data_IF_691761734987
#
_entry.id   IF_691761734987
#
_cell.length_a   1.000
_cell.length_b   1.000
_cell.length_c   1.000
_cell.angle_alpha   90.00
_cell.angle_beta   90.00
_cell.angle_gamma   90.00
#
_symmetry.space_group_name_H-M   'P 1'
#
loop_
_entity.id
_entity.type
_entity.pdbx_description
1 polymer ?
#
# COMPACT_ATOMS: atom_id res chain seq x y z
N UNK A 1 -28.09 20.97 7.69
CA UNK A 1 -28.72 22.13 8.77
C UNK A 1 -28.22 22.28 9.86
N UNK A 2 -27.67 20.71 10.90
CA UNK A 2 -27.02 21.30 12.01
C UNK A 2 -25.65 21.70 12.09
N UNK A 3 -24.70 21.46 11.12
CA UNK A 3 -23.65 21.29 11.15
C UNK A 3 -23.48 23.09 10.41
N UNK A 4 -24.79 23.89 9.45
CA UNK A 4 -24.72 25.25 8.77
C UNK A 4 -25.56 25.78 9.83
N UNK A 5 -26.49 25.19 10.92
CA UNK A 5 -26.51 25.89 12.24
C UNK A 5 -25.93 26.33 13.32
N UNK A 6 -25.29 25.42 13.79
CA UNK A 6 -24.34 25.32 14.51
C UNK A 6 -22.62 25.63 14.46
N UNK A 7 -22.08 26.32 12.93
CA UNK A 7 -21.09 26.53 12.33
C UNK A 7 -20.09 25.54 12.87
N UNK A 8 -20.56 24.66 12.61
CA UNK A 8 -19.21 23.24 13.49
C UNK A 8 -18.80 22.16 12.12
N UNK A 9 -17.69 22.58 11.30
CA UNK A 9 -17.58 21.94 10.81
C UNK A 9 -16.89 20.34 11.20
N UNK A 10 -18.02 19.17 10.78
CA UNK A 10 -17.61 17.52 10.90
C UNK A 10 -16.77 17.06 10.59
N UNK A 11 -15.84 17.70 9.71
CA UNK A 11 -14.61 16.70 9.21
C UNK A 11 -13.46 17.63 8.92
N UNK A 12 -12.43 17.24 9.79
CA UNK A 12 -10.96 17.89 9.02
C UNK A 12 -10.77 16.90 7.65
N UNK A 13 -10.77 18.08 6.87
CA UNK A 13 -10.57 17.60 5.49
C UNK A 13 -9.24 18.22 5.27
N UNK A 14 -8.37 17.94 3.90
CA UNK A 14 -7.04 18.69 3.67
C UNK A 14 -7.12 20.16 3.79
N UNK A 15 -8.23 20.71 3.42
CA UNK A 15 -8.39 22.60 3.39
C UNK A 15 -8.62 22.92 4.58
N UNK A 16 -8.37 21.81 5.62
CA UNK A 16 -7.81 22.72 6.95
C UNK A 16 -6.67 22.41 7.10
N UNK A 17 -5.69 21.76 6.33
CA UNK A 17 -4.25 21.91 7.00
C UNK A 17 -3.22 23.19 6.02
N UNK A 18 -4.06 24.55 6.58
CA UNK A 18 -3.56 25.44 6.57
C UNK A 18 -2.46 26.23 7.52
N UNK A 19 -2.44 25.65 8.86
CA UNK A 19 -1.33 25.67 9.57
C UNK A 19 -0.06 25.57 8.80
N UNK A 20 0.80 26.52 9.42
CA UNK A 20 2.64 26.06 8.70
C UNK A 20 3.14 24.69 9.32
N UNK A 21 3.75 23.92 7.92
CA UNK A 21 4.74 22.66 8.44
C UNK A 21 5.47 22.64 9.79
N UNK A 22 5.62 21.45 10.32
CA UNK A 22 6.86 21.69 11.25
C UNK A 22 8.13 21.83 11.01
N UNK A 23 8.60 22.76 11.59
CA UNK A 23 10.09 23.20 11.47
C UNK A 23 10.77 22.00 11.32
N UNK A 24 11.94 21.66 10.28
CA UNK A 24 12.96 21.03 10.35
C UNK A 24 13.40 20.89 12.04
N UNK A 25 14.52 19.02 12.20
CA UNK A 25 14.51 18.59 13.30
C UNK A 25 15.59 19.44 13.56
N UNK A 26 16.76 19.74 12.83
CA UNK A 26 18.13 20.56 12.64
C UNK A 26 17.80 21.77 13.64
N UNK A 27 16.44 22.29 13.67
CA UNK A 27 16.23 23.22 14.68
C UNK A 27 16.21 23.76 16.09
N UNK A 28 16.17 22.37 16.52
CA UNK A 28 16.29 21.24 18.15
C UNK A 28 17.53 20.65 18.18
N UNK A 29 18.21 20.92 17.46
CA UNK A 29 19.09 19.96 17.72
C UNK A 29 20.39 21.07 17.74
N UNK A 30 20.53 21.81 17.46
CA UNK A 30 21.40 23.02 16.40
C UNK A 30 21.49 24.01 18.48
N UNK A 31 22.73 23.55 18.70
CA UNK A 31 23.12 24.51 20.54
C UNK A 31 22.86 26.11 20.29
N UNK A 32 21.99 26.51 20.72
CA UNK A 32 21.54 27.95 20.75
C UNK A 32 22.25 29.54 20.66
N UNK A 33 23.66 28.93 20.07
CA UNK A 33 24.70 30.17 20.00
C UNK A 33 24.43 30.21 18.95
N UNK A 34 24.38 29.65 17.95
CA UNK A 34 24.22 30.40 16.07
C UNK A 34 23.04 30.41 15.14
N UNK A 35 22.42 31.85 16.33
CA UNK A 35 21.30 32.19 15.71
C UNK A 35 20.95 33.01 14.21
N UNK A 36 22.50 33.04 13.53
CA UNK A 36 22.00 32.95 12.38
C UNK A 36 21.70 32.17 11.25
N UNK A 37 21.53 30.88 11.22
CA UNK A 37 20.78 29.75 10.06
C UNK A 37 19.21 29.80 11.38
N UNK A 38 19.52 30.33 12.12
CA UNK A 38 17.83 30.04 12.53
C UNK A 38 17.06 31.42 11.85
N UNK A 39 17.42 32.34 11.38
CA UNK A 39 16.93 33.09 10.37
C UNK A 39 16.87 33.08 8.83
N UNK A 40 17.15 31.61 8.43
CA UNK A 40 16.74 31.48 7.36
C UNK A 40 15.29 30.80 6.88
N UNK A 41 14.43 30.96 8.30
CA UNK A 41 13.40 30.80 8.07
C UNK A 41 12.53 32.37 7.71
N UNK A 42 12.73 33.32 7.71
CA UNK A 42 12.30 34.77 7.11
C UNK A 42 10.84 34.15 7.43
N UNK A 43 10.41 33.87 6.06
CA UNK A 43 8.77 33.29 6.30
C UNK A 43 7.78 32.11 6.68
N UNK A 44 8.97 31.10 7.51
CA UNK A 44 8.24 30.17 8.19
C UNK A 44 8.37 28.92 7.15
N UNK A 45 8.01 28.04 7.64
CA UNK A 45 7.64 26.47 6.48
C UNK A 45 6.11 27.14 6.08
N UNK A 46 5.82 26.71 4.74
CA UNK A 46 4.48 27.07 4.22
C UNK A 46 3.71 26.19 5.10
N UNK A 47 2.32 26.49 4.51
CA UNK A 47 1.53 25.42 4.83
C UNK A 47 1.39 23.70 4.73
N UNK A 48 0.67 23.05 5.02
CA UNK A 48 0.66 21.74 4.37
C UNK A 48 0.45 21.83 3.12
N UNK A 49 -1.01 22.62 2.99
CA UNK A 49 -1.86 22.71 1.48
C UNK A 49 -1.00 23.25 0.08
N UNK A 50 -0.27 24.41 0.53
CA UNK A 50 0.41 25.46 -0.16
C UNK A 50 2.18 24.09 -0.79
N UNK A 51 1.94 23.41 0.16
CA UNK A 51 3.11 22.39 0.14
C UNK A 51 3.18 21.52 -0.92
N UNK A 52 2.03 20.78 -0.78
CA UNK A 52 1.30 20.12 -1.21
C UNK A 52 0.77 20.31 -3.34
N UNK A 53 0.14 21.55 -2.78
CA UNK A 53 0.23 22.15 -4.18
C UNK A 53 1.41 22.34 -5.10
N UNK A 54 2.63 23.17 -4.61
CA UNK A 54 3.78 23.21 -5.26
C UNK A 54 3.82 21.50 -5.67
N UNK A 55 3.68 20.52 -4.57
CA UNK A 55 4.64 19.10 -5.28
C UNK A 55 3.37 19.18 -6.27
N UNK A 56 1.81 18.58 -6.23
CA UNK A 56 1.65 17.87 -6.88
C UNK A 56 1.90 19.14 -8.73
N UNK A 57 2.06 20.14 -8.83
CA UNK A 57 1.48 21.21 -9.80
C UNK A 57 3.26 21.73 -10.59
N UNK A 58 4.37 22.04 -9.46
CA UNK A 58 5.29 22.07 -10.13
C UNK A 58 6.55 20.85 -10.13
N UNK A 59 5.93 19.61 -9.52
CA UNK A 59 6.78 18.32 -9.16
C UNK A 59 7.97 18.60 -8.62
N UNK A 60 8.33 19.26 -7.46
CA UNK A 60 9.12 19.95 -6.50
C UNK A 60 9.01 20.18 -5.32
N UNK A 61 9.91 19.73 -4.05
CA UNK A 61 9.81 19.07 -2.62
C UNK A 61 10.75 20.90 -2.17
N UNK A 62 9.15 21.54 -1.50
CA UNK A 62 10.10 22.79 -0.43
C UNK A 62 10.94 22.61 0.25
N UNK A 63 11.85 23.70 -0.41
CA UNK A 63 12.95 23.71 0.49
C UNK A 63 12.63 23.70 2.45
N UNK A 64 14.26 23.40 3.52
CA UNK A 64 13.77 23.40 4.37
C UNK A 64 12.62 22.48 5.24
N UNK A 65 12.06 20.93 4.58
CA UNK A 65 11.43 20.56 5.35
C UNK A 65 12.11 19.25 5.94
N UNK A 66 11.70 19.23 7.79
CA UNK A 66 12.01 18.26 8.07
C UNK A 66 11.15 17.24 8.07
N UNK A 67 11.40 15.62 8.45
CA UNK A 67 11.20 14.43 8.17
C UNK A 67 9.73 14.55 8.65
N UNK A 68 9.20 15.22 9.75
CA UNK A 68 7.48 15.02 10.63
C UNK A 68 7.11 15.68 9.10
N UNK A 69 7.54 17.19 8.62
CA UNK A 69 6.77 17.80 7.61
C UNK A 69 6.94 17.04 6.24
N UNK A 70 7.82 15.86 6.15
CA UNK A 70 7.34 15.02 4.91
C UNK A 70 6.65 13.79 5.00
N UNK A 71 6.65 13.30 6.02
CA UNK A 71 5.80 12.58 6.34
C UNK A 71 4.18 12.93 6.85
N UNK A 72 3.81 14.26 6.95
CA UNK A 72 2.38 14.81 6.80
C UNK A 72 2.14 15.06 5.12
N UNK A 73 3.19 15.63 4.19
CA UNK A 73 3.26 15.49 2.86
C UNK A 73 2.41 14.12 2.78
N UNK A 74 3.01 13.11 2.72
CA UNK A 74 3.11 11.16 2.37
C UNK A 74 1.43 11.50 2.71
N UNK A 75 1.06 11.84 4.03
CA UNK A 75 0.08 11.74 4.89
C UNK A 75 -1.30 12.84 3.65
N UNK A 76 -1.07 13.51 3.61
CA UNK A 76 -2.45 14.57 2.58
C UNK A 76 -2.37 13.99 1.43
N UNK A 77 -1.07 13.15 0.82
CA UNK A 77 -1.20 12.78 -0.86
C UNK A 77 -2.52 11.77 -0.31
N UNK A 78 -1.99 10.71 -0.09
CA UNK A 78 -3.17 9.48 0.07
C UNK A 78 -4.51 10.18 0.73
N UNK A 79 -4.39 11.25 1.55
CA UNK A 79 -5.85 11.71 1.78
C UNK A 79 -6.68 12.78 0.80
N UNK A 80 -5.86 13.42 0.25
CA UNK A 80 -6.25 14.19 -1.27
C UNK A 80 -7.08 12.92 -1.87
N UNK A 81 -6.44 12.03 -2.52
CA UNK A 81 -6.87 10.94 -3.39
C UNK A 81 -8.09 10.26 -2.79
N UNK A 82 -8.03 10.19 -1.17
CA UNK A 82 -9.44 9.75 -0.77
C UNK A 82 -10.76 10.51 -1.04
N UNK A 83 -10.57 12.11 -0.62
CA UNK A 83 -11.44 13.34 -1.17
C UNK A 83 -12.17 13.11 -2.33
N UNK A 84 -11.05 12.88 -3.10
CA UNK A 84 -11.51 12.45 -4.95
C UNK A 84 -12.59 11.51 -4.85
N UNK A 85 -11.78 10.50 -4.58
CA UNK A 85 -12.22 9.57 -4.75
C UNK A 85 -13.98 9.05 -4.15
N UNK A 86 -14.10 9.61 -2.61
CA UNK A 86 -15.29 10.17 -1.66
C UNK A 86 -16.37 10.85 -3.08
N UNK A 87 -15.61 11.70 -3.37
CA UNK A 87 -16.75 13.22 -4.34
C UNK A 87 -17.12 12.27 -5.49
N UNK A 88 -16.13 11.71 -6.26
CA UNK A 88 -17.14 10.80 -7.30
C UNK A 88 -17.47 9.26 -7.25
N UNK A 89 -17.68 9.18 -5.80
CA UNK A 89 -18.46 8.41 -5.94
C UNK A 89 -19.85 8.61 -5.18
N UNK A 90 -19.94 9.59 -5.31
CA UNK A 90 -21.34 10.31 -5.31
C UNK A 90 -22.42 10.12 -6.27
N UNK A 91 -23.12 9.26 -6.39
CA UNK A 91 -23.99 9.34 -7.63
C UNK A 91 -24.76 10.80 -8.19
N UNK A 92 -24.66 11.85 -7.56
CA UNK A 92 -24.77 13.32 -8.03
C UNK A 92 -24.06 14.26 -7.54
N UNK A 93 -22.93 13.93 -7.80
CA UNK A 93 -21.07 14.60 -7.79
C UNK A 93 -20.96 15.11 -9.44
N UNK A 94 -21.59 14.49 -10.37
CA UNK A 94 -21.76 15.07 -11.71
C UNK A 94 -23.14 15.28 -12.21
N UNK A 95 -23.88 15.11 -11.55
CA UNK A 95 -25.06 15.44 -11.45
C UNK A 95 -25.63 16.67 -11.49
N UNK A 96 -25.84 17.55 -12.86
CA UNK A 96 -26.24 19.05 -12.23
C UNK A 96 -28.01 19.15 -12.19
N UNK A 97 -28.82 19.87 -11.38
CA UNK A 97 -30.28 19.34 -11.44
C UNK A 97 -31.06 20.45 -12.81
N UNK A 98 -31.22 19.64 -13.07
CA UNK A 98 -32.47 20.28 -14.33
C UNK A 98 -34.16 20.85 -13.69
N UNK A 99 -35.10 21.35 -13.90
CA UNK A 99 -36.14 21.97 -13.80
C UNK A 99 -37.39 20.54 -14.14
N UNK A 100 -36.38 19.91 -15.11
CA UNK A 100 -37.53 18.69 -15.42
C UNK A 100 -37.32 17.48 -14.71
N UNK A 101 -38.57 17.27 -14.69
CA UNK A 101 -38.29 15.45 -13.92
C UNK A 101 -38.01 14.26 -14.76
N UNK A 102 -36.92 14.22 -14.20
CA UNK A 102 -36.26 12.87 -14.24
C UNK A 102 -36.38 12.08 -13.75
N UNK A 103 -36.57 10.80 -14.45
CA UNK A 103 -36.84 9.55 -14.06
C UNK A 103 -35.66 8.96 -13.03
N UNK A 104 -35.94 8.43 -11.77
CA UNK A 104 -34.93 8.25 -10.69
C UNK A 104 -34.10 6.86 -11.37
N UNK A 105 -33.17 6.93 -11.89
CA UNK A 105 -31.89 6.46 -12.04
C UNK A 105 -32.06 5.13 -10.35
N UNK A 106 -32.12 3.97 -11.18
CA UNK A 106 -32.30 2.93 -10.11
C UNK A 106 -30.82 3.02 -9.30
N UNK A 107 -31.06 3.46 -7.76
CA UNK A 107 -30.21 3.18 -6.83
C UNK A 107 -29.26 1.64 -7.22
N UNK A 108 -28.04 2.38 -7.68
CA UNK A 108 -27.25 1.50 -7.41
C UNK A 108 -27.26 1.02 -5.93
N UNK A 109 -27.05 -0.06 -5.10
CA UNK A 109 -26.44 -0.30 -3.50
C UNK A 109 -25.49 0.38 -3.07
N UNK A 110 -25.43 0.98 -1.77
CA UNK A 110 -24.57 1.71 -1.20
C UNK A 110 -23.11 0.28 -1.15
N UNK A 111 -22.23 0.67 -2.51
CA UNK A 111 -21.17 -0.48 -2.17
C UNK A 111 -19.95 0.83 -2.04
N UNK A 112 -19.16 0.79 -0.99
CA UNK A 112 -18.06 0.71 -0.50
C UNK A 112 -17.26 1.24 -1.74
N UNK A 113 -16.67 2.71 -1.50
CA UNK A 113 -16.36 3.98 -2.08
C UNK A 113 -14.94 2.65 -2.68
N UNK A 114 -14.95 2.64 -4.36
CA UNK A 114 -13.98 1.45 -5.35
C UNK A 114 -13.64 2.91 -5.51
N UNK A 115 -12.06 2.73 -5.00
CA UNK A 115 -11.38 4.05 -5.23
C UNK A 115 -10.39 3.65 -6.87
N UNK A 116 -11.06 2.91 -7.77
CA UNK A 116 -10.17 2.33 -9.16
C UNK A 116 -11.50 3.18 -10.17
N UNK A 117 -12.42 3.13 -9.94
CA UNK A 117 -13.49 2.95 -10.86
C UNK A 117 -13.61 3.97 -11.87
N UNK A 118 -12.91 5.70 -11.91
CA UNK A 118 -12.98 6.50 -12.84
C UNK A 118 -11.58 7.19 -13.36
N UNK A 119 -11.44 7.73 -14.40
CA UNK A 119 -10.46 7.86 -14.81
C UNK A 119 -9.47 9.18 -14.21
N UNK A 120 -10.90 9.91 -13.53
CA UNK A 120 -10.39 11.25 -12.44
C UNK A 120 -9.17 10.80 -11.56
N UNK A 121 -9.96 9.98 -10.63
CA UNK A 121 -9.33 8.94 -9.19
C UNK A 121 -7.74 8.16 -10.17
N UNK A 122 -8.05 7.46 -11.05
CA UNK A 122 -6.69 6.89 -11.67
C UNK A 122 -5.72 7.97 -11.76
N UNK A 123 -6.22 8.96 -12.64
CA UNK A 123 -5.03 10.11 -12.42
C UNK A 123 -4.48 10.83 -11.09
N UNK A 124 -5.53 11.11 -9.90
CA UNK A 124 -4.96 11.34 -9.11
C UNK A 124 -3.89 10.06 -8.22
N UNK A 125 -4.49 8.96 -8.40
CA UNK A 125 -3.28 7.98 -7.63
C UNK A 125 -2.18 8.10 -8.95
N UNK A 126 -2.07 7.86 -9.60
CA UNK A 126 -0.61 8.23 -10.47
C UNK A 126 0.03 9.31 -10.33
N UNK A 127 -0.50 10.41 -10.25
CA UNK A 127 0.29 11.58 -9.88
C UNK A 127 0.64 11.51 -8.50
N UNK A 128 0.12 10.81 -7.22
CA UNK A 128 0.61 10.70 -6.16
C UNK A 128 1.60 10.19 -6.38
N UNK A 129 1.47 8.94 -6.67
CA UNK A 129 3.03 8.17 -6.95
C UNK A 129 3.90 8.81 -7.33
N UNK A 130 3.70 9.65 -8.63
CA UNK A 130 4.86 10.42 -9.00
C UNK A 130 5.46 11.24 -8.16
N UNK A 131 4.57 11.91 -7.61
CA UNK A 131 5.14 12.90 -5.81
C UNK A 131 5.19 11.89 -5.05
N UNK A 132 5.07 10.50 -4.80
CA UNK A 132 5.68 10.19 -3.47
C UNK A 132 7.70 9.19 -4.25
N UNK A 133 7.33 9.40 -5.50
CA UNK A 133 9.03 9.26 -6.09
C UNK A 133 9.80 10.26 -6.16
N UNK A 134 9.63 11.59 -6.02
CA UNK A 134 10.27 12.69 -5.90
C UNK A 134 10.59 12.81 -4.31
N UNK A 135 9.41 12.20 -3.45
CA UNK A 135 9.88 12.34 -1.82
C UNK A 135 11.42 11.25 -1.96
N UNK A 136 11.13 9.89 -2.41
CA UNK A 136 11.56 8.87 -2.40
C UNK A 136 12.96 9.11 -3.16
N UNK A 137 13.39 9.46 -3.83
CA UNK A 137 14.81 10.27 -4.57
C UNK A 137 14.95 11.28 -3.66
N UNK A 138 14.46 11.78 -2.96
CA UNK A 138 15.25 12.66 -1.85
C UNK A 138 15.35 12.42 -0.50
N UNK A 139 14.33 10.80 -0.29
CA UNK A 139 14.86 10.03 1.17
C UNK A 139 16.41 9.24 0.65
N UNK A 140 16.51 8.85 -0.40
CA UNK A 140 17.36 7.97 -1.21
C UNK A 140 19.02 8.68 -1.26
N UNK A 141 19.37 10.12 -1.32
CA UNK A 141 20.42 11.06 -1.08
C UNK A 141 20.37 11.11 0.29
N UNK A 142 19.42 11.01 1.30
CA UNK A 142 19.36 11.11 2.99
C UNK A 142 20.20 9.79 3.42
N UNK A 143 19.39 8.70 2.62
CA UNK A 143 19.86 7.13 3.46
C UNK A 143 21.56 6.62 2.80
N UNK A 144 22.08 7.46 1.38
CA UNK A 144 23.18 7.42 1.09
C UNK A 144 24.38 8.10 1.75
N UNK A 145 23.91 9.13 2.37
CA UNK A 145 25.18 9.79 3.65
C UNK A 145 25.11 8.79 4.39
N UNK A 146 23.47 8.38 4.85
CA UNK A 146 23.62 7.55 6.15
C UNK A 146 23.78 6.55 6.31
N UNK A 147 25.10 6.12 5.11
CA UNK A 147 25.48 4.72 4.88
C UNK A 147 24.68 3.77 4.89
N UNK A 148 23.21 3.75 4.21
CA UNK A 148 22.40 3.08 3.99
C UNK A 148 21.52 2.77 4.89
N UNK A 149 21.61 4.10 6.31
CA UNK A 149 20.53 3.58 7.29
C UNK A 149 19.29 4.31 6.35
N UNK A 150 17.99 3.35 6.17
CA UNK A 150 16.66 3.99 6.03
C UNK A 150 16.39 4.45 7.75
N UNK A 151 15.53 5.76 7.21
CA UNK A 151 14.79 6.52 8.17
C UNK A 151 13.14 6.51 8.17
N UNK A 152 12.41 6.81 9.09
CA UNK A 152 11.24 6.49 9.42
C UNK A 152 10.37 6.66 7.98
N UNK A 153 10.39 8.00 7.65
CA UNK A 153 9.77 7.99 6.67
C UNK A 153 9.93 7.31 4.96
N UNK A 154 10.81 6.06 5.08
CA UNK A 154 10.78 5.20 4.02
C UNK A 154 9.55 3.97 4.00
N UNK A 155 9.28 4.30 5.22
CA UNK A 155 8.33 3.10 5.57
C UNK A 155 7.15 3.77 5.11
N UNK A 156 6.54 4.97 5.75
CA UNK A 156 5.46 5.82 5.53
C UNK A 156 5.33 6.06 3.38
N UNK A 157 6.34 6.02 3.03
CA UNK A 157 6.94 6.01 1.62
C UNK A 157 5.78 5.26 0.93
N UNK A 158 6.57 3.85 1.65
CA UNK A 158 6.06 2.66 1.01
C UNK A 158 4.66 1.95 1.23
N UNK A 159 4.27 2.28 2.65
CA UNK A 159 3.25 2.09 3.05
C UNK A 159 2.04 3.63 2.24
N UNK A 160 2.36 4.29 1.77
CA UNK A 160 1.63 5.44 1.52
C UNK A 160 1.23 4.68 -0.36
N UNK A 161 2.14 3.99 -0.95
CA UNK A 161 2.15 3.25 -1.87
C UNK A 161 1.18 2.03 -2.13
N UNK A 162 0.90 1.56 -1.01
CA UNK A 162 0.63 0.54 -0.54
C UNK A 162 -1.28 0.85 -0.82
N UNK A 163 -1.52 1.70 -0.19
CA UNK A 163 -2.80 2.32 0.34
C UNK A 163 -3.02 2.97 -0.97
N UNK A 164 -2.49 3.14 -2.09
CA UNK A 164 -3.06 3.78 -3.07
C UNK A 164 -3.04 2.96 -4.25
N UNK A 165 -2.25 1.84 -4.40
CA UNK A 165 -2.37 0.78 -5.02
C UNK A 165 -2.61 -0.48 -5.27
N UNK A 166 -3.16 -0.39 -4.43
CA UNK A 166 -3.99 -2.18 -3.74
C UNK A 166 -5.39 -1.98 -3.35
N UNK A 167 -6.51 -2.56 -3.51
CA UNK A 167 -7.72 -2.41 -3.18
C UNK A 167 -7.72 -2.53 -1.52
N UNK A 168 -7.05 -2.23 -0.60
CA UNK A 168 -6.90 -1.90 0.84
C UNK A 168 -8.70 -2.30 1.57
N UNK A 169 -9.43 -1.38 1.17
CA UNK A 169 -10.47 -2.11 1.60
C UNK A 169 -10.99 -3.15 1.51
N UNK A 170 -10.94 -3.79 0.49
CA UNK A 170 -11.33 -5.07 -0.36
C UNK A 170 -10.63 -6.27 0.57
N UNK A 171 -9.21 -5.90 0.69
CA UNK A 171 -8.53 -7.15 1.26
C UNK A 171 -8.86 -7.19 2.64
N UNK A 172 -9.12 -6.16 3.61
CA UNK A 172 -9.67 -5.66 4.67
C UNK A 172 -10.62 -6.60 4.99
N UNK A 173 -11.78 -6.15 4.34
CA UNK A 173 -13.04 -6.60 4.40
C UNK A 173 -12.87 -8.30 4.47
N UNK A 174 -12.19 -8.96 3.64
CA UNK A 174 -12.19 -10.13 3.70
C UNK A 174 -11.59 -10.75 4.41
N UNK A 175 -10.52 -10.39 4.90
CA UNK A 175 -9.84 -10.56 5.88
C UNK A 175 -10.73 -10.45 7.56
N UNK A 176 -11.32 -10.03 7.73
CA UNK A 176 -12.91 -9.79 8.60
C UNK A 176 -13.57 -10.53 8.52
N UNK A 177 -14.00 -10.89 7.24
CA UNK A 177 -15.07 -11.50 7.14
C UNK A 177 -14.33 -13.47 7.84
N UNK A 178 -13.65 -13.35 7.13
CA UNK A 178 -12.68 -15.21 7.90
C UNK A 178 -12.23 -15.21 9.39
N UNK A 179 -12.47 -13.71 9.98
CA UNK A 179 -12.69 -14.13 11.38
C UNK A 179 -14.03 -14.30 11.68
N UNK A 180 -15.10 -13.33 11.65
CA UNK A 180 -16.18 -14.24 11.73
C UNK A 180 -17.14 -15.19 11.17
N UNK A 181 -16.70 -15.81 10.48
CA UNK A 181 -16.85 -17.45 10.21
C UNK A 181 -16.71 -18.47 11.47
N UNK A 182 -15.53 -17.77 12.08
CA UNK A 182 -15.09 -19.07 13.70
C UNK A 182 -16.19 -19.14 14.27
N UNK A 183 -17.29 -17.64 14.57
CA UNK A 183 -18.16 -17.97 15.32
C UNK A 183 -19.45 -18.34 14.62
N UNK A 184 -19.97 -19.28 15.62
CA UNK A 184 -20.74 -20.39 15.36
C UNK A 184 -22.42 -19.21 15.56
N UNK A 185 -22.98 -18.64 14.65
CA UNK A 185 -24.28 -18.21 14.61
C UNK A 185 -24.98 -17.14 13.35
N UNK A 186 -25.85 -18.19 13.15
CA UNK A 186 -27.09 -17.82 12.57
C UNK A 186 -26.76 -18.05 10.71
N UNK A 187 -27.36 -19.73 10.81
CA UNK A 187 -27.51 -20.05 8.94
C UNK A 187 -28.04 -18.67 8.15
N UNK A 188 -28.69 -17.38 8.41
CA UNK A 188 -29.32 -16.83 7.51
C UNK A 188 -27.84 -15.63 6.98
N UNK A 189 -27.57 -15.45 8.00
CA UNK A 189 -26.06 -14.49 7.68
C UNK A 189 -25.31 -15.27 6.56
N UNK A 190 -24.91 -16.33 6.73
CA UNK A 190 -24.06 -17.48 5.88
C UNK A 190 -24.23 -17.19 4.40
N UNK A 191 -25.59 -17.15 3.92
CA UNK A 191 -25.60 -16.80 2.27
C UNK A 191 -25.38 -15.72 1.84
N UNK A 192 -25.71 -14.38 3.02
CA UNK A 192 -25.02 -13.33 2.54
C UNK A 192 -24.05 -12.79 2.32
N UNK A 193 -22.81 -13.49 3.27
CA UNK A 193 -21.48 -13.69 3.50
C UNK A 193 -20.87 -14.56 2.96
N UNK A 194 -21.09 -15.40 2.66
CA UNK A 194 -20.87 -15.83 0.78
C UNK A 194 -20.62 -15.16 -0.31
N UNK A 195 -21.57 -14.54 -0.50
CA UNK A 195 -21.78 -14.04 -1.62
C UNK A 195 -21.20 -12.56 -1.74
N UNK A 196 -21.11 -12.14 -0.41
CA UNK A 196 -20.12 -10.96 -0.58
C UNK A 196 -18.66 -11.21 -0.67
N UNK A 197 -18.34 -12.41 0.90
CA UNK A 197 -16.83 -13.29 0.25
C UNK A 197 -16.46 -13.54 -1.07
N UNK A 198 -17.44 -13.94 -1.98
CA UNK A 198 -17.18 -13.95 -3.34
C UNK A 198 -17.00 -13.02 -4.46
N UNK A 199 -17.94 -11.98 -3.76
CA UNK A 199 -17.44 -10.42 -5.07
C UNK A 199 -16.31 -9.98 -4.49
N UNK A 200 -15.86 -10.32 -2.77
CA UNK A 200 -14.11 -9.44 -2.92
C UNK A 200 -13.34 -10.20 -3.27
N UNK A 201 -13.71 -11.65 -3.46
CA UNK A 201 -12.33 -12.31 -4.14
C UNK A 201 -12.53 -12.22 -5.59
N UNK A 202 -13.09 -11.85 -6.33
CA UNK A 202 -13.32 -11.72 -7.42
C UNK A 202 -12.89 -10.13 -7.67
N UNK A 203 -13.13 -9.33 -6.78
CA UNK A 203 -12.52 -7.97 -7.08
C UNK A 203 -10.65 -7.99 -6.94
N UNK A 204 -10.31 -8.73 -5.71
CA UNK A 204 -8.90 -8.87 -5.32
C UNK A 204 -8.04 -9.99 -6.93
N UNK A 205 -9.06 -10.55 -7.53
CA UNK A 205 -8.74 -11.72 -9.02
C UNK A 205 -8.44 -10.66 -9.97
N UNK A 206 -9.68 -9.54 -10.03
CA UNK A 206 -9.41 -8.58 -10.60
C UNK A 206 -8.21 -7.69 -10.57
N UNK A 207 -8.41 -7.36 -9.60
CA UNK A 207 -6.61 -6.46 -9.70
C UNK A 207 -5.27 -6.96 -9.62
N UNK A 208 -5.16 -8.25 -9.54
CA UNK A 208 -4.27 -9.20 -9.55
C UNK A 208 -4.00 -9.17 -11.91
N UNK A 209 -4.79 -9.68 -11.86
CA UNK A 209 -4.84 -10.34 -13.54
C UNK A 209 -5.14 -9.33 -14.28
N UNK A 210 -6.27 -8.44 -14.04
CA UNK A 210 -6.29 -7.20 -15.36
C UNK A 210 -5.75 -5.91 -14.78
N UNK A 211 -5.73 -5.44 -13.80
CA UNK A 211 -4.84 -4.28 -12.82
C UNK A 211 -3.50 -4.98 -12.45
N UNK A 212 -2.28 -5.61 -13.31
CA UNK A 212 -1.09 -6.38 -12.95
C UNK A 212 -0.35 -5.38 -13.01
N UNK A 213 -0.06 -4.69 -13.75
CA UNK A 213 0.86 -3.35 -13.73
C UNK A 213 0.63 -2.91 -12.09
N UNK A 214 -0.50 -2.47 -11.38
CA UNK A 214 -1.03 -1.78 -10.21
C UNK A 214 0.06 -2.75 -8.95
N UNK A 215 -1.10 -3.65 -9.08
CA UNK A 215 -0.58 -5.62 -8.20
C UNK A 215 0.82 -5.45 -8.21
N UNK A 216 1.43 -5.41 -9.30
CA UNK A 216 3.29 -5.84 -9.72
C UNK A 216 3.57 -5.13 -8.20
N UNK A 217 3.49 -3.50 -8.78
CA UNK A 217 3.98 -2.88 -8.32
C UNK A 217 3.79 -2.32 -6.59
N UNK A 218 2.54 -2.97 -6.18
CA UNK A 218 1.91 -2.83 -4.66
C UNK A 218 3.05 -3.98 -4.44
N UNK A 219 3.24 -5.44 -4.47
CA UNK A 219 3.95 -6.21 -4.08
C UNK A 219 5.44 -6.26 -4.06
N UNK A 220 5.77 -5.37 -4.61
CA UNK A 220 7.59 -4.50 -4.58
C UNK A 220 7.49 -3.62 -3.37
N UNK A 221 6.63 -2.72 -3.19
CA UNK A 221 6.79 -1.86 -2.08
C UNK A 221 6.10 -2.90 -0.80
N UNK A 222 5.32 -3.95 -1.18
CA UNK A 222 5.29 -4.47 0.38
C UNK A 222 6.43 -5.42 0.83
N UNK A 223 7.29 -5.88 -0.45
CA UNK A 223 8.39 -6.17 -0.16
C UNK A 223 9.40 -5.28 0.53
N UNK A 224 9.32 -4.44 0.34
CA UNK A 224 10.48 -2.95 0.86
C UNK A 224 9.78 -3.00 2.46
N UNK A 225 8.26 -2.82 2.50
CA UNK A 225 8.34 -3.01 4.18
C UNK A 225 8.65 -3.91 5.08
N UNK A 226 8.69 -5.32 4.14
CA UNK A 226 9.09 -6.55 5.13
C UNK A 226 10.73 -6.15 5.08
N UNK A 227 11.47 -5.66 3.98
CA UNK A 227 13.13 -5.47 4.42
C UNK A 227 13.01 -4.24 5.50
N UNK A 228 12.25 -3.29 5.76
CA UNK A 228 12.31 -2.30 6.55
C UNK A 228 12.06 -2.46 7.52
N UNK A 229 10.96 -3.23 7.57
CA UNK A 229 10.50 -4.03 9.74
C UNK A 229 11.59 -4.98 10.03
N UNK A 230 12.07 -5.60 9.39
CA UNK A 230 13.89 -6.55 9.57
C UNK A 230 14.59 -6.07 10.17
N UNK A 231 14.81 -4.21 9.86
CA UNK A 231 16.03 -4.11 9.65
C UNK A 231 15.92 -2.92 10.28
N UNK A 232 15.15 -1.77 10.26
CA UNK A 232 15.03 -0.73 10.40
C UNK A 232 14.15 -0.49 11.55
N UNK A 233 13.06 -1.28 11.86
CA UNK A 233 12.37 -1.08 12.89
C UNK A 233 12.36 -0.17 13.83
N UNK A 234 11.73 0.71 14.46
CA UNK A 234 12.39 1.43 15.91
C UNK A 234 10.36 1.67 16.59
N UNK A 235 9.48 0.63 16.29
CA UNK A 235 8.60 0.66 17.59
C UNK A 235 7.62 1.60 16.83
N UNK A 236 7.68 2.47 15.89
CA UNK A 236 6.44 3.41 15.38
C UNK A 236 5.37 2.60 15.21
N UNK A 237 4.05 4.08 15.69
CA UNK A 237 2.98 3.66 15.89
C UNK A 237 2.61 2.73 14.46
N UNK A 238 3.08 2.87 13.25
CA UNK A 238 2.44 2.91 11.97
C UNK A 238 2.49 1.12 11.93
N UNK A 239 4.05 0.92 12.12
CA UNK A 239 4.41 -0.26 11.86
C UNK A 239 4.02 -1.68 12.00
N UNK A 240 2.56 -1.73 12.87
CA UNK A 240 1.92 -2.87 12.78
C UNK A 240 0.63 -3.04 11.74
N UNK A 241 0.13 -1.52 11.65
CA UNK A 241 -0.45 -1.38 10.27
C UNK A 241 0.10 -1.83 8.91
N UNK A 242 1.62 -1.38 8.83
CA UNK A 242 2.07 -1.20 7.91
C UNK A 242 2.17 -3.07 7.34
N UNK A 243 3.24 -3.69 8.21
CA UNK A 243 2.73 -4.82 8.23
C UNK A 243 1.92 -5.68 7.86
N UNK A 244 0.82 -5.48 8.97
CA UNK A 244 -0.34 -5.74 8.27
C UNK A 244 -0.76 -5.89 6.72
N UNK A 245 -0.77 -4.33 6.45
CA UNK A 245 -1.62 -4.18 5.07
C UNK A 245 -0.20 -5.00 3.95
N UNK A 246 1.17 -5.28 4.22
CA UNK A 246 1.86 -5.71 3.44
C UNK A 246 1.82 -7.00 3.23
N UNK A 247 1.44 -7.63 4.40
CA UNK A 247 1.29 -9.29 4.60
C UNK A 247 -0.30 -9.34 3.88
N UNK A 248 -0.96 -8.51 3.94
CA UNK A 248 -2.34 -8.62 2.65
C UNK A 248 -2.74 -8.73 1.60
N UNK A 249 -1.72 -7.82 1.41
CA UNK A 249 -0.91 -7.74 0.12
C UNK A 249 -0.53 -8.57 -1.21
N UNK A 250 0.51 -9.45 -0.41
CA UNK A 250 1.52 -10.22 -0.88
C UNK A 250 0.76 -11.54 -0.58
N UNK A 251 -0.31 -11.75 0.12
CA UNK A 251 -1.09 -12.91 0.53
C UNK A 251 -1.82 -13.05 -0.60
N UNK A 252 -2.70 -12.20 -0.96
CA UNK A 252 -3.64 -11.71 -1.98
C UNK A 252 -3.19 -12.07 -3.13
N UNK A 253 -1.74 -11.60 -3.65
CA UNK A 253 -1.17 -11.58 -4.99
C UNK A 253 -0.97 -13.16 -4.93
N UNK A 254 -0.41 -13.95 -3.93
CA UNK A 254 -0.11 -15.41 -3.63
C UNK A 254 -1.01 -16.26 -4.12
N UNK A 255 -2.39 -16.10 -3.46
CA UNK A 255 -3.23 -16.87 -3.37
C UNK A 255 -3.78 -17.05 -4.83
N UNK A 256 -4.10 -15.98 -5.70
CA UNK A 256 -4.36 -15.81 -7.09
C UNK A 256 -3.50 -15.99 -7.91
N UNK A 257 -2.17 -16.04 -7.90
CA UNK A 257 -1.39 -16.22 -8.70
C UNK A 257 -0.92 -18.01 -8.64
N UNK A 258 -1.20 -18.81 -7.76
CA UNK A 258 -0.86 -19.93 -7.15
C UNK A 258 -2.06 -21.21 -7.89
N UNK A 259 -3.16 -20.39 -7.77
CA UNK A 259 -4.30 -20.87 -8.79
C UNK A 259 -3.84 -21.29 -10.01
N UNK A 260 -3.31 -20.68 -10.37
CA UNK A 260 -3.05 -20.72 -12.15
C UNK A 260 -1.82 -21.53 -12.76
N UNK A 261 -1.24 -22.27 -12.03
CA UNK A 261 -0.26 -23.54 -12.87
C UNK A 261 -0.90 -24.56 -12.78
N UNK A 262 -0.74 -24.18 -14.43
CA UNK A 262 -1.12 -25.91 -15.37
C UNK A 262 -0.49 -27.02 -14.72
N UNK A 263 -0.97 -27.85 -14.72
CA UNK A 263 0.58 -29.13 -14.34
C UNK A 263 0.96 -29.14 -15.98
N UNK A 264 2.22 -28.99 -16.36
CA UNK A 264 2.83 -28.74 -17.59
C UNK A 264 2.54 -30.55 -17.71
N UNK A 265 1.98 -31.22 -18.77
CA UNK A 265 2.27 -32.22 -19.59
C UNK A 265 1.17 -31.77 -20.89
N UNK A 266 2.02 -31.74 -21.97
CA UNK A 266 2.22 -32.01 -23.58
C UNK A 266 1.03 -31.26 -24.28
N UNK A 267 1.20 -30.69 -25.59
CA UNK A 267 1.08 -31.09 -26.76
C UNK A 267 1.44 -30.01 -27.77
N UNK A 268 2.39 -29.80 -28.69
CA UNK A 268 2.91 -29.67 -29.91
C UNK A 268 1.95 -27.89 -30.02
N UNK A 269 2.70 -27.10 -30.19
CA UNK A 269 2.37 -26.04 -31.65
C UNK A 269 2.55 -26.53 -33.29
N UNK A 270 1.53 -26.17 -34.14
CA UNK A 270 1.63 -25.84 -35.27
C UNK A 270 2.01 -24.49 -35.39
N UNK A 271 3.13 -24.51 -36.23
CA UNK A 271 3.94 -22.70 -36.64
C UNK A 271 2.85 -22.44 -37.60
N UNK A 272 2.08 -20.66 -37.33
CA UNK A 272 1.89 -19.99 -38.18
C UNK A 272 1.19 -18.84 -37.39
N UNK A 273 2.02 -18.02 -37.80
CA UNK A 273 1.42 -16.12 -37.52
C UNK A 273 2.34 -15.35 -37.64
N UNK A 274 2.18 -14.39 -38.56
CA UNK A 274 2.85 -13.00 -38.89
C UNK A 274 2.61 -12.00 -37.67
N UNK A 275 4.28 -11.51 -36.98
CA UNK A 275 4.14 -10.86 -35.37
C UNK A 275 3.89 -9.62 -36.14
N UNK A 276 2.64 -9.03 -34.97
CA UNK A 276 2.22 -7.67 -34.97
C UNK A 276 3.42 -6.86 -34.07
N UNK A 277 3.30 -5.46 -34.64
CA UNK A 277 4.09 -4.75 -33.63
C UNK A 277 4.77 -4.92 -32.02
N UNK A 278 3.40 -5.15 -31.23
CA UNK A 278 3.77 -5.86 -29.97
C UNK A 278 4.28 -6.77 -29.67
N UNK A 279 4.34 -7.92 -30.48
CA UNK A 279 5.19 -9.15 -30.52
C UNK A 279 6.50 -8.98 -30.37
N UNK A 280 7.17 -7.93 -31.77
CA UNK A 280 8.69 -7.46 -31.75
C UNK A 280 9.06 -7.28 -30.38
N UNK A 281 8.33 -6.13 -29.79
CA UNK A 281 8.82 -5.50 -28.81
C UNK A 281 8.46 -6.38 -27.19
N UNK A 282 8.17 -7.55 -27.87
CA UNK A 282 8.10 -8.82 -26.70
C UNK A 282 9.05 -9.75 -26.85
N UNK A 283 9.46 -9.89 -28.07
CA UNK A 283 10.57 -10.67 -28.36
C UNK A 283 11.94 -10.04 -27.95
N UNK A 284 12.10 -8.84 -28.06
CA UNK A 284 13.52 -7.63 -28.16
C UNK A 284 13.77 -7.77 -26.31
N UNK A 285 12.18 -7.51 -25.74
CA UNK A 285 12.38 -7.42 -24.38
C UNK A 285 12.67 -8.88 -23.81
N UNK A 286 12.22 -10.32 -24.13
CA UNK A 286 12.39 -11.18 -24.03
C UNK A 286 13.85 -11.89 -24.14
N UNK A 287 14.38 -11.21 -25.10
CA UNK A 287 15.63 -11.70 -25.68
C UNK A 287 17.07 -10.73 -24.76
N UNK A 288 16.52 -9.50 -24.13
CA UNK A 288 16.62 -9.23 -23.13
C UNK A 288 16.40 -9.47 -21.95
N UNK A 289 15.28 -10.27 -21.71
CA UNK A 289 15.54 -10.82 -20.00
C UNK A 289 16.32 -12.49 -20.10
N UNK A 290 16.66 -12.95 -21.23
CA UNK A 290 17.08 -14.15 -21.54
C UNK A 290 19.05 -13.65 -21.48
N UNK A 291 18.98 -11.91 -21.85
CA UNK A 291 20.15 -12.02 -21.85
C UNK A 291 21.14 -11.65 -20.49
N UNK A 292 20.23 -11.06 -19.70
CA UNK A 292 20.12 -10.63 -18.34
C UNK A 292 20.32 -12.04 -17.28
N UNK A 293 19.77 -12.64 -17.46
CA UNK A 293 19.89 -13.99 -16.85
C UNK A 293 18.72 -14.36 -15.62
N UNK A 294 18.08 -13.27 -15.33
CA UNK A 294 17.09 -12.86 -13.75
C UNK A 294 15.91 -12.91 -14.39
N UNK A 295 15.34 -14.55 -14.19
CA UNK A 295 14.14 -15.08 -14.26
C UNK A 295 13.43 -14.47 -12.91
N UNK A 296 14.47 -13.89 -11.88
CA UNK A 296 13.94 -13.81 -10.22
C UNK A 296 14.23 -11.95 -10.04
N UNK A 297 12.93 -12.04 -9.56
CA UNK A 297 13.70 -10.50 -8.75
C UNK A 297 13.00 -10.92 -6.96
N UNK A 298 14.03 -10.40 -6.45
CA UNK A 298 13.80 -10.46 -4.84
C UNK A 298 13.54 -8.86 -4.05
N UNK A 299 11.80 -9.72 -3.90
CA UNK A 299 11.11 -8.21 -3.60
C UNK A 299 11.21 -7.78 -2.06
N UNK A 300 12.28 -8.16 -1.26
CA UNK A 300 12.67 -7.81 0.03
C UNK A 300 13.61 -7.40 0.16
N UNK A 301 14.08 -7.11 -1.17
CA UNK A 301 15.87 -6.21 -1.18
C UNK A 301 15.32 -4.86 -1.74
N UNK A 302 16.54 -4.20 -1.57
CA UNK A 302 16.25 -2.54 -2.90
C UNK A 302 16.65 -3.46 -3.93
N UNK A 303 15.82 -2.71 -5.09
CA UNK A 303 15.98 -3.51 -6.68
C UNK A 303 16.14 -1.78 -7.13
N UNK A 304 16.58 -1.86 -8.20
CA UNK A 304 17.44 -0.84 -9.50
C UNK A 304 15.76 -0.48 -9.93
N UNK A 305 15.55 0.44 -10.51
CA UNK A 305 14.50 0.68 -11.11
C UNK A 305 14.33 -0.17 -12.69
N UNK A 306 15.44 -0.28 -13.19
CA UNK A 306 15.16 -1.14 -14.33
C UNK A 306 14.61 -2.69 -14.07
N UNK A 307 14.85 -3.27 -13.06
CA UNK A 307 14.58 -4.63 -12.74
C UNK A 307 12.92 -4.66 -11.93
N UNK A 308 13.11 -3.51 -11.02
CA UNK A 308 11.49 -2.88 -11.20
C UNK A 308 10.53 -2.65 -12.59
N UNK A 309 10.56 -2.12 -13.47
CA UNK A 309 10.22 -1.91 -14.64
C UNK A 309 9.75 -3.07 -15.60
N UNK A 310 10.97 -3.92 -15.06
CA UNK A 310 10.89 -5.54 -15.88
C UNK A 310 9.76 -6.22 -15.63
N UNK A 311 9.86 -5.99 -13.79
CA UNK A 311 9.06 -7.26 -12.89
C UNK A 311 7.26 -6.28 -13.41
N UNK A 312 7.44 -5.31 -13.48
CA UNK A 312 6.22 -4.21 -13.50
C UNK A 312 5.70 -4.83 -14.84
N UNK A 313 6.22 -5.02 -15.88
CA UNK A 313 5.70 -5.31 -17.20
C UNK A 313 6.24 -7.14 -17.52
N UNK A 314 6.57 -7.75 -17.36
CA UNK A 314 6.92 -9.27 -17.63
C UNK A 314 6.76 -9.93 -16.13
N UNK A 315 6.31 -9.39 -15.47
CA UNK A 315 6.04 -10.25 -14.07
C UNK A 315 5.43 -11.87 -14.39
N UNK A 316 4.62 -11.85 -15.17
CA UNK A 316 3.80 -13.16 -15.59
C UNK A 316 5.41 -14.79 -15.49
N UNK A 317 6.38 -13.92 -16.46
CA UNK A 317 7.92 -14.94 -16.78
C UNK A 317 8.71 -14.51 -15.46
N UNK A 318 8.35 -14.27 -14.97
CA UNK A 318 9.62 -13.64 -13.66
C UNK A 318 9.27 -14.69 -12.20
N UNK A 319 9.73 -14.51 -11.37
CA UNK A 319 9.86 -15.44 -10.21
C UNK A 319 9.94 -14.58 -8.99
N UNK A 320 9.17 -13.93 -8.41
CA UNK A 320 8.83 -13.43 -7.26
C UNK A 320 9.53 -13.49 -6.28
N UNK A 321 10.18 -13.69 -5.31
CA UNK A 321 11.31 -13.91 -4.30
C UNK A 321 10.91 -13.21 -3.05
N UNK A 322 11.41 -13.92 -1.95
CA UNK A 322 11.29 -13.81 -0.69
C UNK A 322 11.88 -14.02 0.61
N UNK A 323 12.82 -13.15 1.18
CA UNK A 323 13.65 -14.13 2.29
C UNK A 323 12.52 -14.70 3.22
N UNK A 324 13.00 -16.27 3.70
CA UNK A 324 11.97 -16.81 4.66
C UNK A 324 11.03 -17.30 3.97
N UNK A 325 10.05 -16.90 3.15
CA UNK A 325 9.13 -16.85 2.42
C UNK A 325 9.62 -18.14 0.88
N UNK A 326 10.37 -17.66 0.23
CA UNK A 326 10.37 -18.06 -1.40
C UNK A 326 9.80 -18.14 -2.33
N UNK A 327 9.52 -18.52 -3.52
CA UNK A 327 8.75 -17.88 -4.58
C UNK A 327 7.34 -17.62 -4.18
N UNK A 328 6.61 -16.56 -3.59
CA UNK A 328 5.31 -15.97 -3.46
C UNK A 328 4.64 -16.12 -4.82
N UNK A 329 4.92 -17.01 -5.86
CA UNK A 329 3.68 -17.34 -6.69
C UNK A 329 3.34 -19.05 -6.14
N UNK A 330 4.30 -19.65 -5.68
CA UNK A 330 4.24 -21.50 -4.75
C UNK A 330 2.82 -21.47 -4.28
N UNK A 331 2.24 -22.80 -4.28
CA UNK A 331 1.20 -23.09 -3.86
C UNK A 331 1.21 -22.45 -2.17
N UNK A 332 2.20 -23.18 -1.58
CA UNK A 332 2.88 -23.66 -0.24
C UNK A 332 2.70 -21.85 0.51
N UNK A 333 3.20 -21.13 -0.20
CA UNK A 333 3.65 -19.66 -0.29
C UNK A 333 2.37 -18.92 1.26
N UNK A 334 1.55 -18.66 0.73
CA UNK A 334 0.22 -18.30 1.36
C UNK A 334 0.42 -18.81 2.84
N UNK A 335 0.30 -19.43 3.40
CA UNK A 335 0.82 -19.82 4.38
C UNK A 335 2.23 -18.98 5.39
N UNK A 336 3.00 -19.45 4.54
CA UNK A 336 4.31 -18.75 5.08
C UNK A 336 4.42 -17.18 5.05
N UNK A 337 3.67 -16.65 4.13
CA UNK A 337 3.25 -14.90 4.11
C UNK A 337 2.51 -15.17 5.69
N UNK A 338 1.57 -15.27 5.87
CA UNK A 338 0.97 -15.17 7.01
C UNK A 338 1.76 -15.60 8.15
N UNK A 339 2.68 -16.08 8.16
CA UNK A 339 3.51 -16.80 9.24
C UNK A 339 4.44 -15.63 9.61
N UNK A 340 4.98 -15.25 8.77
CA UNK A 340 6.25 -14.25 8.82
C UNK A 340 5.38 -12.79 8.92
N UNK A 341 4.39 -12.82 8.38
CA UNK A 341 3.62 -11.70 8.93
C UNK A 341 3.30 -11.43 10.12
N UNK A 342 2.85 -12.75 11.17
CA UNK A 342 2.71 -12.71 12.31
C UNK A 342 3.60 -12.72 12.98
N UNK A 343 5.08 -13.11 12.55
CA UNK A 343 6.13 -13.41 13.32
C UNK A 343 6.91 -11.48 13.25
N UNK A 344 6.43 -11.28 12.79
CA UNK A 344 7.35 -9.60 12.83
C UNK A 344 6.21 -8.84 13.41
N UNK A 345 4.89 -9.22 13.16
CA UNK A 345 3.75 -8.73 14.84
C UNK A 345 4.28 -8.76 16.15
N UNK A 346 4.42 -10.20 16.42
CA UNK A 346 5.30 -10.74 17.94
C UNK A 346 6.73 -10.33 18.18
N UNK A 347 6.85 -10.12 16.98
CA UNK A 347 8.47 -9.52 17.31
C UNK A 347 9.02 -8.34 17.99
N UNK A 348 8.07 -6.90 17.21
CA UNK A 348 7.78 -5.67 17.85
C UNK A 348 7.26 -5.19 19.57
N UNK A 349 6.79 -6.72 19.77
CA UNK A 349 6.65 -6.69 21.35
C UNK A 349 7.96 -6.88 22.35
N UNK A 350 8.54 -8.16 21.82
CA UNK A 350 9.99 -8.49 22.21
C UNK A 350 11.20 -7.85 21.91
N UNK A 351 11.71 -7.21 21.11
CA UNK A 351 12.89 -6.27 20.75
C UNK A 351 13.19 -4.92 21.66
N UNK A 352 11.71 -4.58 22.39
CA UNK A 352 11.81 -3.38 23.29
C UNK A 352 12.44 -3.95 24.31
N UNK A 353 11.89 -4.90 24.66
CA UNK A 353 12.35 -5.95 26.41
C UNK A 353 13.51 -6.11 26.61
N UNK A 354 14.16 -6.36 25.16
CA UNK A 354 15.37 -6.98 25.18
C UNK A 354 16.94 -5.40 25.44
N UNK A 355 16.61 -4.64 25.34
CA UNK A 355 17.50 -3.71 25.77
C UNK A 355 17.57 -3.33 26.84
N UNK A 356 17.09 -3.54 27.84
CA UNK A 356 17.16 -3.29 29.15
C UNK A 356 17.43 -3.91 30.15
N UNK A 357 18.71 -4.45 30.18
CA UNK A 357 19.45 -5.24 30.93
C UNK A 357 19.54 -3.59 32.76
N UNK A 358 19.28 -3.29 32.81
CA UNK A 358 19.12 -2.46 34.32
C UNK A 358 18.02 -2.19 34.43
N UNK A 359 18.07 -2.22 36.45
CA UNK A 359 16.81 -2.69 37.12
C UNK A 359 15.54 -1.67 37.13
N UNK A 360 15.32 -0.16 36.53
CA UNK A 360 14.14 0.35 36.77
C UNK A 360 13.12 -0.55 35.76
N UNK A 361 11.61 -0.06 36.67
CA UNK A 361 10.35 -0.27 36.48
C UNK A 361 10.28 -0.74 34.62
N UNK A 362 9.84 -1.89 34.23
CA UNK A 362 9.26 -2.13 33.05
C UNK A 362 8.16 -0.59 32.83
N UNK A 363 8.23 -0.02 31.66
CA UNK A 363 7.56 0.57 30.86
C UNK A 363 7.29 -0.14 30.00
N UNK A 364 5.55 -0.79 30.18
CA UNK A 364 4.95 -1.93 29.65
C UNK A 364 4.57 -1.15 28.04
N UNK A 365 5.61 -1.45 27.32
CA UNK A 365 5.51 -0.73 25.94
C UNK A 365 4.32 -1.22 25.26
N UNK A 366 3.22 0.18 24.91
CA UNK A 366 1.60 -1.04 24.79
C UNK A 366 2.06 -0.87 22.70
N UNK A 367 2.54 -1.25 22.38
CA UNK A 367 1.37 -1.78 20.81
C UNK A 367 0.12 -1.79 21.32
N UNK A 368 -0.51 -0.36 20.88
CA UNK A 368 -2.23 0.13 21.14
C UNK A 368 -3.17 -0.86 20.64
N UNK A 369 -3.18 -2.09 21.23
CA UNK A 369 -3.61 -3.60 21.16
C UNK A 369 -4.18 -4.22 19.73
N UNK A 370 -3.67 -2.92 18.55
CA UNK A 370 -3.59 -3.21 16.97
C UNK A 370 -2.68 -4.63 17.06
N UNK A 371 -1.43 -4.83 17.53
CA UNK A 371 -0.98 -5.65 16.69
C UNK A 371 -1.30 -7.30 17.17
N UNK A 372 -2.60 -7.28 18.21
CA UNK A 372 -2.61 -8.32 18.78
C UNK A 372 -4.31 -8.30 17.81
N UNK A 373 -4.63 -7.53 17.76
CA UNK A 373 -5.83 -7.60 16.63
C UNK A 373 -5.60 -7.85 15.23
N UNK A 374 -4.49 -7.38 14.21
CA UNK A 374 -3.95 -7.87 12.95
C UNK A 374 -3.48 -8.99 13.37
N UNK A 375 -2.80 -9.76 14.49
CA UNK A 375 -2.34 -11.38 14.18
C UNK A 375 -3.73 -12.40 14.25
N UNK A 376 -4.74 -11.63 14.97
CA UNK A 376 -6.32 -12.22 15.01
C UNK A 376 -6.65 -12.34 13.84
N UNK A 377 -6.77 -11.54 12.96
CA UNK A 377 -7.36 -11.43 11.92
C UNK A 377 -6.28 -12.51 10.99
N UNK A 378 -4.88 -12.18 10.89
CA UNK A 378 -4.21 -13.08 9.92
C UNK A 378 -3.80 -14.57 9.98
N UNK A 379 -3.95 -14.88 11.57
CA UNK A 379 -4.28 -15.87 11.95
C UNK A 379 -5.39 -17.09 11.69
N UNK A 380 -6.78 -15.91 11.51
CA UNK A 380 -8.11 -16.75 10.90
C UNK A 380 -7.47 -17.05 9.51
N UNK A 381 -6.88 -16.16 8.58
CA UNK A 381 -6.64 -16.81 7.17
C UNK A 381 -5.96 -17.68 7.04
N UNK A 382 -5.47 -18.56 7.94
CA UNK A 382 -4.49 -19.62 7.71
C UNK A 382 -4.97 -20.31 8.16
N UNK A 383 -6.05 -20.73 8.95
CA UNK A 383 -6.28 -21.71 9.63
C UNK A 383 -7.45 -22.18 8.92
N UNK A 384 -7.90 -21.96 7.57
CA UNK A 384 -9.17 -22.32 6.68
C UNK A 384 -7.82 -23.68 5.64
N UNK A 385 -8.58 -25.34 5.78
CA UNK A 385 -8.13 -26.19 5.12
C UNK A 385 -8.46 -25.55 3.40
N UNK A 386 -7.11 -26.39 2.87
CA UNK A 386 -6.80 -26.20 1.36
C UNK A 386 -8.53 -26.42 0.81
N UNK A 387 -9.51 -26.86 1.00
CA UNK A 387 -10.46 -27.67 0.43
C UNK A 387 -11.57 -27.08 -0.68
N UNK A 388 -11.10 -25.97 -0.38
CA UNK A 388 -11.84 -25.19 -1.25
C UNK A 388 -11.59 -24.61 -2.89
N UNK A 389 -10.72 -25.48 -3.28
CA UNK A 389 -10.43 -25.78 -4.34
C UNK A 389 -11.76 -25.60 -5.37
N UNK A 390 -11.47 -24.67 -6.29
CA UNK A 390 -12.51 -23.85 -7.32
C UNK A 390 -12.87 -24.81 -8.31
N UNK A 391 -13.84 -25.67 -8.29
CA UNK A 391 -14.29 -26.46 -9.82
C UNK A 391 -14.54 -25.46 -10.75
N UNK A 392 -13.85 -26.04 -11.81
CA UNK A 392 -13.15 -25.76 -13.29
C UNK A 392 -14.92 -25.20 -13.79
#
# INVERSE_FOLDING_TARGET
MMAYESDFRMSMGLFDGKAPLPCPEQIWDEPMLNVARLLILTSGPPSLYLALDILYTEQRIVPNLGELSRVLLIHGMYSRVWEVARYHSGHLSDWVPTALSEHHHRTIPEGIIKLSSTPVVSRWINGSCDCLDILHWSAQSTILQASGLEHPTVLHLHLARLILLAPVSDLQELAKAKVHQKTPSQAESYLYTNMQEHGLRNSLLKWVLHNHYKARLAIIHAGSIFWYLRRYSCGAVVEPFANYLATLVIWAYSVSTSSQVPTLEDHSVPDYYHPSPLQTQISDAMEQLESHGTSLIQLDRPCDDELVQLFVRFGEQMTPYMARIGNIKHRDSAGKILREGIKLLSCHDNKVTGLRRDGSKAFVNCTWGVAETFTSILSALGAVPEQNAIPA
#
